data_IF_225463914311
#
_entry.id   IF_225463914311
#
_cell.length_a   1.000
_cell.length_b   1.000
_cell.length_c   1.000
_cell.angle_alpha   90.00
_cell.angle_beta   90.00
_cell.angle_gamma   90.00
#
_symmetry.space_group_name_H-M   'P 1'
#
loop_
_entity.id
_entity.type
_entity.pdbx_description
1 polymer ?
#
# COMPACT_ATOMS: atom_id res chain seq x y z
N UNK A 1 3.37 -19.59 7.79
CA UNK A 1 2.64 -20.75 6.36
C UNK A 1 3.56 -22.00 7.06
N UNK A 2 3.00 -23.37 7.04
CA UNK A 2 3.52 -24.43 6.53
C UNK A 2 3.26 -24.62 5.01
N UNK A 3 4.57 -24.70 4.42
CA UNK A 3 4.45 -24.85 3.05
C UNK A 3 4.52 -26.06 2.95
N UNK A 4 3.57 -26.70 2.19
CA UNK A 4 3.48 -28.42 1.40
C UNK A 4 5.00 -29.03 1.09
N UNK A 5 5.45 -27.64 -0.42
CA UNK A 5 6.34 -27.97 -0.98
C UNK A 5 6.96 -26.43 -1.33
N UNK A 6 8.59 -26.32 -1.33
CA UNK A 6 9.26 -25.20 -1.59
C UNK A 6 10.25 -24.82 -0.62
N UNK A 7 11.36 -23.85 -1.15
CA UNK A 7 12.46 -22.75 -0.08
C UNK A 7 11.96 -21.86 -0.29
N UNK A 8 12.26 -20.93 0.71
CA UNK A 8 11.74 -19.62 0.86
C UNK A 8 13.46 -19.11 -0.05
N UNK A 9 13.10 -17.71 -1.09
CA UNK A 9 13.99 -16.88 -1.80
C UNK A 9 15.15 -16.62 -0.73
N UNK A 10 16.37 -16.10 -1.19
CA UNK A 10 16.79 -15.19 -0.24
C UNK A 10 16.48 -14.04 -0.14
N UNK A 11 16.30 -13.00 0.89
CA UNK A 11 15.71 -11.69 0.76
C UNK A 11 16.75 -10.95 0.36
N UNK A 12 16.17 -9.79 -0.30
CA UNK A 12 17.02 -8.42 -0.36
C UNK A 12 17.54 -7.62 0.11
N UNK A 13 18.33 -7.05 0.71
CA UNK A 13 18.41 -5.57 1.59
C UNK A 13 16.83 -4.93 2.06
N UNK A 14 17.01 -4.19 2.79
CA UNK A 14 15.63 -3.55 3.17
C UNK A 14 16.31 -1.83 2.82
N UNK A 15 14.89 -1.16 2.11
CA UNK A 15 14.74 0.24 1.69
C UNK A 15 14.72 1.17 2.93
N UNK A 16 16.04 1.34 3.43
CA UNK A 16 16.09 1.90 4.81
C UNK A 16 15.64 3.70 5.37
N UNK A 17 16.21 4.01 3.61
CA UNK A 17 15.85 5.37 3.35
C UNK A 17 14.24 5.64 2.93
N UNK A 18 13.97 4.59 2.58
CA UNK A 18 12.36 5.30 2.03
C UNK A 18 11.26 4.60 3.45
N UNK A 19 11.44 3.56 4.35
CA UNK A 19 11.40 2.94 5.76
C UNK A 19 11.60 4.80 6.66
N UNK A 20 12.57 5.34 6.15
CA UNK A 20 12.75 6.96 7.14
C UNK A 20 12.12 7.84 7.03
N UNK A 21 11.80 7.80 5.25
CA UNK A 21 10.77 8.91 5.22
C UNK A 21 9.15 8.38 5.18
N UNK A 22 8.70 7.34 5.52
CA UNK A 22 7.46 6.90 5.63
C UNK A 22 7.77 7.17 7.59
N UNK A 23 8.38 6.54 8.09
CA UNK A 23 8.13 7.01 9.98
C UNK A 23 8.79 8.73 10.29
N UNK A 24 8.93 9.34 9.25
CA UNK A 24 8.79 10.24 9.72
C UNK A 24 7.88 11.18 9.24
N UNK A 25 7.27 10.95 8.29
CA UNK A 25 5.74 11.25 7.40
C UNK A 25 4.66 10.90 8.99
N UNK A 26 4.59 9.58 9.23
CA UNK A 26 3.86 9.28 10.07
C UNK A 26 3.94 9.99 11.36
N UNK A 27 5.36 10.37 12.43
CA UNK A 27 5.42 11.32 13.08
C UNK A 27 4.82 12.56 12.99
N UNK A 28 4.75 13.08 11.93
CA UNK A 28 4.23 14.39 11.33
C UNK A 28 2.63 14.18 11.47
N UNK A 29 2.00 13.47 10.59
CA UNK A 29 1.14 13.01 10.79
C UNK A 29 0.14 12.64 12.32
N UNK A 30 1.05 11.96 13.03
CA UNK A 30 0.31 11.48 14.81
C UNK A 30 0.26 12.70 15.34
N UNK A 31 1.76 14.31 15.29
CA UNK A 31 1.12 15.49 15.77
C UNK A 31 -0.21 15.89 15.18
N UNK A 32 -0.69 15.53 14.32
CA UNK A 32 -1.61 16.27 13.66
C UNK A 32 -2.73 15.47 14.18
N UNK A 33 -3.13 13.85 14.00
CA UNK A 33 -4.10 13.29 14.45
C UNK A 33 -4.09 13.20 15.93
N UNK A 34 -3.25 13.73 16.73
CA UNK A 34 -3.23 13.90 18.23
C UNK A 34 -4.21 15.56 18.72
N UNK A 35 -4.13 16.38 17.92
CA UNK A 35 -4.43 17.18 17.62
C UNK A 35 -5.99 17.52 17.02
N UNK A 36 -6.33 16.67 16.75
CA UNK A 36 -7.34 16.50 15.13
C UNK A 36 -7.68 17.77 14.43
N UNK A 37 -5.88 18.06 13.95
CA UNK A 37 -5.98 18.97 13.21
C UNK A 37 -5.96 19.10 11.64
N UNK A 38 -5.80 19.44 10.40
CA UNK A 38 -4.97 19.06 9.35
C UNK A 38 -4.07 19.27 9.13
N UNK A 39 -3.27 18.32 8.39
CA UNK A 39 -1.98 18.66 7.89
C UNK A 39 -1.38 19.67 6.85
N UNK A 40 0.16 20.10 7.21
CA UNK A 40 0.05 21.43 6.26
C UNK A 40 -0.25 21.35 4.99
N UNK A 41 0.35 19.70 4.36
CA UNK A 41 -0.02 19.24 3.07
C UNK A 41 -1.72 18.77 2.27
N UNK A 42 -2.58 19.06 3.49
CA UNK A 42 -3.77 18.74 3.16
C UNK A 42 -4.25 20.93 2.97
N UNK A 43 -3.79 21.85 3.91
CA UNK A 43 -4.08 23.01 3.10
C UNK A 43 -3.63 23.49 1.90
N UNK A 44 -2.50 22.86 1.99
CA UNK A 44 -1.79 23.22 0.52
C UNK A 44 -2.24 23.33 -0.66
N UNK A 45 -3.33 22.06 -0.39
CA UNK A 45 -4.33 21.25 -1.66
C UNK A 45 -5.42 21.53 -1.36
N UNK A 46 -6.03 22.29 -0.79
CA UNK A 46 -7.82 23.07 -0.35
C UNK A 46 -8.05 21.62 0.33
N UNK A 47 -7.40 20.49 0.73
CA UNK A 47 -8.43 20.01 1.94
C UNK A 47 -8.17 19.71 3.54
N UNK A 48 -8.56 21.05 3.48
CA UNK A 48 -8.66 21.69 5.07
C UNK A 48 -10.00 20.15 5.61
N UNK A 49 -10.80 20.02 4.81
CA UNK A 49 -11.33 19.01 5.87
C UNK A 49 -11.32 17.78 5.91
N UNK A 50 -10.09 17.28 5.32
CA UNK A 50 -9.24 16.20 6.03
C UNK A 50 -8.44 16.14 7.34
N UNK A 51 -8.45 15.46 8.08
CA UNK A 51 -7.55 15.26 9.56
C UNK A 51 -7.06 14.42 9.33
N UNK A 52 -5.83 13.39 10.11
CA UNK A 52 -5.70 12.08 10.40
C UNK A 52 -6.62 11.04 11.12
N UNK A 53 -6.98 10.35 10.84
CA UNK A 53 -8.10 9.47 11.58
C UNK A 53 -7.03 9.15 12.79
N UNK A 54 -8.22 9.53 14.14
CA UNK A 54 -8.02 9.01 15.19
C UNK A 54 -8.90 7.46 15.45
N UNK A 55 -8.18 6.73 15.57
CA UNK A 55 -8.34 5.23 16.25
C UNK A 55 -7.89 4.64 17.25
N UNK A 56 -7.87 3.58 17.74
CA UNK A 56 -7.31 3.38 19.29
C UNK A 56 -6.22 2.15 18.88
N UNK A 57 -6.78 1.38 17.76
CA UNK A 57 -6.24 0.59 16.74
C UNK A 57 -5.54 0.96 15.87
N UNK A 58 -4.94 2.66 15.57
CA UNK A 58 -4.46 2.89 14.50
C UNK A 58 -2.68 2.51 14.25
N UNK A 59 -2.13 2.42 15.19
CA UNK A 59 -1.14 1.32 15.20
C UNK A 59 -0.55 -0.01 15.05
N UNK A 60 -1.83 -0.79 15.34
CA UNK A 60 -2.26 -2.12 15.15
C UNK A 60 -2.36 -2.23 13.16
N UNK A 61 -3.73 -1.59 12.88
CA UNK A 61 -3.75 -0.83 11.26
C UNK A 61 -2.21 -0.89 10.67
N UNK A 62 -1.43 0.00 10.95
CA UNK A 62 0.19 -0.02 10.56
C UNK A 62 1.55 -1.23 10.80
N UNK A 63 1.28 -2.08 12.03
CA UNK A 63 1.98 -3.20 12.19
C UNK A 63 0.98 -4.60 10.81
N UNK A 64 2.08 -4.57 9.73
CA UNK A 64 1.33 -5.46 8.80
C UNK A 64 1.86 -6.83 8.77
N UNK A 65 2.56 -6.70 9.75
CA UNK A 65 3.71 -8.18 9.79
C UNK A 65 2.80 -8.89 11.45
N UNK A 66 2.37 -7.86 12.27
CA UNK A 66 1.54 -8.78 13.04
C UNK A 66 0.27 -8.92 13.23
N UNK A 67 -0.44 -7.63 12.56
CA UNK A 67 -1.24 -7.23 12.51
C UNK A 67 -2.27 -6.95 10.93
N UNK A 68 -2.64 -5.27 11.13
CA UNK A 68 -2.85 -4.72 10.12
C UNK A 68 -4.90 -4.65 10.03
N UNK A 69 -5.28 -3.84 9.15
CA UNK A 69 -6.40 -4.21 8.86
C UNK A 69 -6.72 -5.56 8.49
N UNK A 70 -7.88 -6.09 9.45
CA UNK A 70 -8.23 -7.51 9.66
C UNK A 70 -9.84 -7.60 9.35
N UNK A 71 -9.74 -8.77 8.15
CA UNK A 71 -11.37 -9.16 8.19
C UNK A 71 -11.71 -10.57 7.83
N UNK A 72 -12.76 -11.44 8.05
CA UNK A 72 -12.77 -12.42 7.85
C UNK A 72 -13.55 -13.07 6.09
N UNK A 73 -12.84 -13.09 5.47
CA UNK A 73 -13.76 -13.74 3.99
C UNK A 73 -14.84 -14.57 4.18
N UNK A 74 -15.83 -14.02 3.98
CA UNK A 74 -17.45 -14.64 3.94
C UNK A 74 -17.07 -15.72 5.32
N UNK A 75 -17.54 -16.93 5.38
CA UNK A 75 -17.71 -18.21 6.24
C UNK A 75 -16.36 -18.94 5.85
N UNK A 76 -15.53 -18.32 5.36
CA UNK A 76 -14.27 -19.40 4.99
C UNK A 76 -13.20 -19.46 5.98
N UNK A 77 -12.37 -20.39 6.20
CA UNK A 77 -11.60 -19.91 6.88
C UNK A 77 -10.06 -18.77 7.08
N UNK A 78 -10.50 -18.14 5.80
CA UNK A 78 -9.24 -17.06 5.27
C UNK A 78 -9.56 -15.91 5.52
N UNK A 79 -8.02 -15.25 6.55
CA UNK A 79 -8.18 -14.14 6.50
C UNK A 79 -7.81 -13.21 5.70
N UNK A 80 -8.20 -12.27 5.39
CA UNK A 80 -7.56 -11.04 4.42
C UNK A 80 -7.17 -9.82 5.11
N UNK A 81 -5.65 -9.34 5.27
CA UNK A 81 -5.41 -8.72 6.04
C UNK A 81 -4.12 -7.91 5.19
N UNK A 82 -3.86 -6.76 5.54
CA UNK A 82 -3.36 -5.46 5.09
C UNK A 82 -2.81 -4.50 6.05
N UNK A 83 -1.65 -3.58 5.81
CA UNK A 83 -1.04 -2.80 6.97
C UNK A 83 -1.02 -1.61 6.08
N UNK A 84 -1.96 -0.22 6.56
CA UNK A 84 -1.74 0.84 5.85
C UNK A 84 -0.55 1.64 6.28
N UNK A 85 -0.36 2.69 5.52
CA UNK A 85 0.70 3.63 6.52
C UNK A 85 -0.07 4.94 7.09
N UNK A 86 -1.10 5.18 6.37
CA UNK A 86 -2.12 6.13 7.37
C UNK A 86 -3.66 6.12 6.45
N UNK A 87 -4.64 6.42 7.75
CA UNK A 87 -5.98 6.70 6.93
C UNK A 87 -6.24 7.96 8.00
N UNK A 88 -7.09 9.06 6.83
CA UNK A 88 -7.51 10.45 7.35
C UNK A 88 -8.91 10.26 7.59
N UNK A 89 -9.65 10.96 7.76
CA UNK A 89 -11.16 11.10 8.17
C UNK A 89 -11.26 12.06 7.19
N UNK A 90 -12.20 12.71 6.56
CA UNK A 90 -13.38 13.74 6.33
C UNK A 90 -14.21 14.14 6.97
N UNK A 91 -13.72 15.70 8.22
CA UNK A 91 -14.58 15.99 9.21
C UNK A 91 -16.15 15.97 8.97
N UNK A 92 -16.37 16.35 7.46
CA UNK A 92 -17.76 16.92 7.05
C UNK A 92 -18.71 15.90 6.70
N UNK A 93 -18.01 14.41 6.08
CA UNK A 93 -19.17 13.48 6.00
C UNK A 93 -18.53 12.20 7.25
N UNK A 94 -17.57 12.42 7.70
CA UNK A 94 -17.25 11.20 8.68
C UNK A 94 -16.26 9.99 7.95
N UNK A 95 -16.35 10.23 7.00
CA UNK A 95 -16.05 8.85 5.84
C UNK A 95 -14.32 8.85 5.95
N UNK A 96 -13.67 7.69 5.61
CA UNK A 96 -12.33 7.77 5.77
C UNK A 96 -12.18 7.38 4.35
N UNK A 97 -10.58 8.20 4.15
CA UNK A 97 -9.49 8.31 3.10
C UNK A 97 -8.49 6.93 3.29
N UNK A 98 -7.97 6.91 2.62
CA UNK A 98 -6.97 5.73 2.64
C UNK A 98 -5.75 6.67 1.94
N UNK A 99 -4.64 6.20 2.94
CA UNK A 99 -3.29 7.50 2.33
C UNK A 99 -2.44 6.11 2.65
N UNK A 100 -1.51 5.76 1.02
CA UNK A 100 -0.35 5.28 1.38
C UNK A 100 1.27 6.11 0.71
N UNK A 101 1.85 6.05 1.26
CA UNK A 101 3.44 6.47 1.04
C UNK A 101 4.46 6.13 0.56
N UNK A 102 4.80 6.87 -0.41
CA UNK A 102 5.79 6.71 -1.69
C UNK A 102 6.96 7.37 -1.76
N UNK A 103 8.18 6.87 -1.72
CA UNK A 103 9.20 7.64 -1.59
C UNK A 103 9.96 7.18 -2.63
N UNK A 104 10.35 8.45 -3.86
CA UNK A 104 11.65 7.85 -4.71
C UNK A 104 12.40 8.86 -5.16
N UNK A 105 13.29 8.75 -6.61
CA UNK A 105 13.88 9.75 -6.73
C UNK A 105 13.93 9.74 -8.13
N UNK A 106 13.10 10.59 -8.82
CA UNK A 106 13.35 10.67 -10.41
C UNK A 106 13.33 11.99 -11.05
N UNK A 107 14.11 12.18 -11.77
CA UNK A 107 13.44 13.71 -12.65
C UNK A 107 12.78 13.66 -13.42
N UNK A 108 11.14 12.95 -13.70
CA UNK A 108 10.14 12.98 -14.10
C UNK A 108 9.20 14.10 -13.18
N UNK A 109 8.44 14.93 -14.08
CA UNK A 109 7.34 15.50 -13.36
C UNK A 109 6.10 14.47 -12.69
N UNK A 110 6.13 15.09 -11.38
CA UNK A 110 4.96 14.39 -10.68
C UNK A 110 3.75 14.59 -10.46
N UNK A 111 3.04 14.50 -12.18
CA UNK A 111 1.77 14.81 -12.46
C UNK A 111 0.85 13.73 -11.90
N UNK A 112 -0.43 13.55 -11.54
CA UNK A 112 -1.12 12.98 -10.99
C UNK A 112 -1.53 11.53 -12.09
N UNK A 113 -1.98 11.99 -13.11
CA UNK A 113 -2.18 11.31 -14.50
C UNK A 113 -0.89 10.63 -14.75
N UNK A 114 -0.32 11.07 -15.41
CA UNK A 114 1.21 10.10 -15.67
C UNK A 114 2.17 9.57 -14.25
N UNK A 115 1.83 9.89 -13.21
CA UNK A 115 2.34 8.95 -12.04
C UNK A 115 1.91 7.87 -12.02
N UNK A 116 0.59 7.41 -12.16
CA UNK A 116 -0.08 6.14 -12.44
C UNK A 116 -0.44 5.37 -12.98
N UNK A 117 -0.17 5.75 -14.49
CA UNK A 117 -0.51 5.45 -15.70
C UNK A 117 1.36 4.69 -15.98
N UNK A 118 1.71 4.51 -14.95
CA UNK A 118 2.85 3.42 -15.46
C UNK A 118 2.68 2.31 -15.48
N UNK A 119 3.10 1.23 -15.73
CA UNK A 119 2.50 -0.60 -15.48
C UNK A 119 3.33 -0.88 -14.55
N UNK A 120 4.40 -0.50 -13.90
CA UNK A 120 5.06 -0.98 -12.95
C UNK A 120 4.59 -0.55 -11.58
N UNK A 121 3.23 0.17 -11.49
CA UNK A 121 2.58 0.53 -10.39
C UNK A 121 0.77 0.56 -9.87
N UNK A 122 0.88 -0.80 -11.15
CA UNK A 122 -0.41 -1.49 -11.21
C UNK A 122 -0.26 -2.09 -9.72
N UNK A 123 0.33 -2.65 -9.43
CA UNK A 123 0.31 -2.88 -7.88
C UNK A 123 0.18 -1.75 -6.54
N UNK A 124 0.39 -0.90 -7.15
CA UNK A 124 -0.17 0.26 -5.98
C UNK A 124 -1.63 0.85 -6.02
N UNK A 125 -1.85 0.38 -7.35
CA UNK A 125 -3.60 0.56 -7.59
C UNK A 125 -4.42 -0.77 -6.72
N UNK A 126 -4.00 -2.10 -6.94
CA UNK A 126 -4.14 -3.09 -6.48
C UNK A 126 -4.17 -2.64 -4.91
N UNK A 127 -3.17 -2.70 -4.08
CA UNK A 127 -2.71 -2.04 -2.61
C UNK A 127 -3.81 -1.08 -2.34
N UNK A 128 -3.88 0.26 -3.09
CA UNK A 128 -4.81 1.31 -2.79
C UNK A 128 -6.57 0.34 -2.61
N UNK A 129 -7.10 -0.34 -3.79
CA UNK A 129 -8.00 -1.28 -3.73
C UNK A 129 -8.59 -1.79 -2.75
N UNK A 130 -7.77 -2.67 -2.03
CA UNK A 130 -7.94 -3.67 -1.45
C UNK A 130 -7.73 -2.74 0.34
N UNK A 131 -6.96 -2.25 0.64
CA UNK A 131 -7.30 -1.44 2.08
C UNK A 131 -8.52 -0.88 1.94
N UNK A 132 -8.87 -0.22 1.07
CA UNK A 132 -10.34 0.11 0.92
C UNK A 132 -11.54 -0.56 1.13
N UNK A 133 -11.60 -1.72 0.33
CA UNK A 133 -11.92 -2.85 0.37
C UNK A 133 -12.17 -3.72 1.90
N UNK A 134 -10.93 -3.61 2.50
CA UNK A 134 -10.91 -3.80 4.06
C UNK A 134 -11.57 -3.28 5.05
N UNK A 135 -11.23 -1.97 4.76
CA UNK A 135 -12.09 -1.09 5.80
C UNK A 135 -13.75 -0.75 5.56
N UNK A 136 -14.30 -1.08 4.69
CA UNK A 136 -15.57 -1.71 4.01
C UNK A 136 -15.96 -2.63 4.93
N UNK A 137 -15.08 -3.60 4.56
CA UNK A 137 -15.31 -4.82 5.14
C UNK A 137 -15.72 -4.90 6.63
N UNK A 138 -14.48 -4.07 7.42
CA UNK A 138 -14.92 -3.73 8.93
C UNK A 138 -15.85 -2.68 9.10
N UNK A 139 -16.95 -2.29 7.87
CA UNK A 139 -17.78 -1.52 8.46
C UNK A 139 -17.68 0.59 8.38
N UNK A 140 -16.74 0.58 8.13
CA UNK A 140 -16.35 1.72 7.51
C UNK A 140 -16.54 2.62 6.38
N UNK A 141 -17.30 3.69 6.38
CA UNK A 141 -17.90 4.43 5.18
C UNK A 141 -16.25 4.75 4.61
N UNK A 142 -16.18 4.59 3.32
CA UNK A 142 -14.74 5.13 3.04
C UNK A 142 -15.25 6.26 1.35
N UNK A 143 -13.99 7.05 1.34
CA UNK A 143 -14.48 8.10 0.26
C UNK A 143 -14.09 7.19 -1.17
N UNK A 144 -14.37 7.69 -2.15
CA UNK A 144 -14.37 7.31 -3.33
C UNK A 144 -12.74 7.77 -3.83
N UNK A 145 -12.16 8.74 -3.06
CA UNK A 145 -11.00 8.65 -3.65
C UNK A 145 -9.72 8.54 -2.36
N UNK A 146 -9.09 8.21 -2.71
CA UNK A 146 -7.82 7.61 -1.94
C UNK A 146 -6.24 8.31 -2.06
N UNK A 147 -5.24 8.96 -1.27
CA UNK A 147 -4.05 9.44 -1.63
C UNK A 147 -3.21 8.58 -1.43
N UNK A 148 -2.00 8.84 -2.32
CA UNK A 148 -0.48 8.59 -2.86
C UNK A 148 -0.14 9.27 -1.85
N UNK A 149 0.46 9.61 -0.97
CA UNK A 149 1.73 10.73 -0.91
C UNK A 149 2.95 10.45 -1.40
N UNK A 150 3.53 11.14 -1.89
CA UNK A 150 5.07 11.04 -2.98
C UNK A 150 5.77 12.22 -2.40
N UNK A 151 6.92 11.60 -1.89
CA UNK A 151 8.51 12.13 -1.10
C UNK A 151 9.00 11.99 -2.32
N UNK A 152 9.81 12.71 -3.27
CA UNK A 152 9.99 13.00 -4.80
C UNK A 152 11.62 13.48 -4.76
N UNK A 153 12.92 12.50 -4.10
CA UNK A 153 14.08 13.13 -3.88
C UNK A 153 14.70 14.08 -5.09
N UNK A 154 15.16 15.52 -5.04
CA UNK A 154 15.53 16.01 -5.91
C UNK A 154 17.27 15.04 -6.83
N UNK A 155 16.53 14.71 -7.40
CA UNK A 155 17.87 14.65 -8.62
C UNK A 155 18.95 15.58 -9.11
N UNK A 156 18.42 16.51 -9.11
CA UNK A 156 18.71 17.92 -9.94
C UNK A 156 19.68 18.68 -9.44
N UNK A 157 19.54 18.71 -7.86
CA UNK A 157 20.58 19.52 -6.93
C UNK A 157 21.74 19.29 -7.55
N UNK A 158 22.36 20.87 -7.04
CA UNK A 158 23.92 21.15 -7.00
C UNK A 158 24.66 20.06 -6.45
N UNK A 159 24.37 19.37 -5.95
CA UNK A 159 25.07 18.76 -4.70
C UNK A 159 24.20 18.15 -3.54
N UNK A 160 25.10 16.88 -2.81
CA UNK A 160 24.28 16.14 -1.74
C UNK A 160 24.81 17.34 -0.27
N UNK A 161 25.06 17.82 0.15
CA UNK A 161 25.42 18.41 1.52
C UNK A 161 25.43 18.22 2.53
N UNK A 162 25.00 16.99 2.56
CA UNK A 162 24.46 16.24 4.23
C UNK A 162 23.05 16.22 3.96
N UNK A 163 22.31 16.88 2.98
CA UNK A 163 20.55 17.36 2.90
C UNK A 163 20.67 16.22 1.52
N UNK A 164 19.11 15.49 1.62
CA UNK A 164 18.21 15.23 0.79
C UNK A 164 17.02 15.88 0.82
N UNK A 165 17.15 16.84 -0.37
CA UNK A 165 15.78 17.75 -0.52
C UNK A 165 15.16 16.96 -1.43
N UNK A 166 13.37 17.18 -0.92
CA UNK A 166 12.03 16.29 -0.89
C UNK A 166 10.94 17.78 -1.73
N UNK A 167 10.38 16.95 -2.88
CA UNK A 167 9.10 17.32 -3.25
C UNK A 167 8.19 16.63 -2.85
N UNK A 168 7.12 17.25 -1.90
CA UNK A 168 5.96 16.39 -1.69
C UNK A 168 4.65 16.53 -2.30
N UNK A 169 4.28 15.21 -2.94
CA UNK A 169 2.62 15.63 -3.95
C UNK A 169 1.83 14.56 -3.11
N UNK A 170 0.66 15.08 -3.10
CA UNK A 170 -1.19 13.98 -2.98
C UNK A 170 -1.59 13.90 -4.32
N UNK A 171 -1.44 12.73 -4.85
CA UNK A 171 -1.48 12.19 -5.91
C UNK A 171 -3.14 11.21 -5.49
N UNK A 172 -4.38 12.20 -6.20
CA UNK A 172 -5.42 11.47 -5.85
C UNK A 172 -5.93 10.26 -6.79
N UNK A 173 -6.42 9.42 -6.12
CA UNK A 173 -6.79 7.74 -6.91
C UNK A 173 -8.26 7.62 -6.47
N UNK A 174 -8.55 7.26 -7.78
CA UNK A 174 -9.93 6.64 -7.40
C UNK A 174 -9.93 5.07 -7.53
N UNK A 175 -10.13 4.88 -6.27
CA UNK A 175 -10.30 3.13 -6.04
C UNK A 175 -10.86 2.72 -6.35
N UNK A 176 -11.06 0.86 -7.12
CA UNK A 176 -12.28 0.18 -7.35
C UNK A 176 -12.46 -1.36 -6.52
N UNK A 177 -13.06 -1.65 -5.57
CA UNK A 177 -13.31 -3.00 -4.72
C UNK A 177 -13.95 -4.09 -5.92
N UNK A 178 -14.58 -3.74 -6.58
CA UNK A 178 -15.74 -4.64 -7.24
C UNK A 178 -14.80 -6.13 -7.92
N UNK A 179 -13.52 -6.27 -8.25
CA UNK A 179 -13.08 -7.02 -8.59
C UNK A 179 -12.82 -8.30 -7.39
N UNK A 180 -12.49 -7.47 -6.24
CA UNK A 180 -11.58 -8.07 -5.13
C UNK A 180 -12.35 -9.16 -4.94
N UNK A 181 -13.62 -9.51 -4.16
CA UNK A 181 -14.99 -10.26 -4.23
C UNK A 181 -14.02 -11.69 -5.15
N UNK A 182 -14.54 -11.56 -6.39
CA UNK A 182 -14.30 -12.49 -6.87
C UNK A 182 -13.08 -13.07 -7.53
N UNK A 183 -12.27 -12.05 -7.32
CA UNK A 183 -10.56 -12.67 -7.22
C UNK A 183 -10.11 -13.28 -6.21
N UNK A 184 -10.78 -13.10 -4.90
CA UNK A 184 -10.40 -13.83 -3.37
C UNK A 184 -11.07 -15.47 -3.64
N UNK A 185 -12.23 -15.54 -4.38
CA UNK A 185 -13.01 -16.70 -4.56
C UNK A 185 -12.14 -17.42 -5.80
N UNK A 186 -11.49 -16.94 -6.91
CA UNK A 186 -10.68 -17.87 -7.79
C UNK A 186 -9.17 -18.26 -7.25
N UNK A 187 -8.96 -17.51 -6.01
CA UNK A 187 -7.81 -17.95 -5.00
C UNK A 187 -7.96 -18.76 -4.25
N UNK A 188 -8.79 -18.75 -3.55
CA UNK A 188 -9.36 -20.04 -2.57
C UNK A 188 -9.55 -21.34 -3.38
N UNK A 189 -10.26 -21.06 -4.72
CA UNK A 189 -10.78 -22.17 -5.50
C UNK A 189 -9.08 -22.81 -5.71
N UNK A 190 -8.46 -22.13 -6.23
CA UNK A 190 -6.89 -22.38 -6.71
C UNK A 190 -6.16 -22.98 -5.73
N UNK A 191 -6.39 -22.51 -4.36
CA UNK A 191 -4.81 -23.14 -3.62
C UNK A 191 -5.90 -24.56 -3.13
N UNK A 192 -7.40 -24.85 -3.33
CA UNK A 192 -7.96 -25.87 -3.10
C UNK A 192 -7.95 -27.16 -4.07
N UNK A 193 -7.30 -26.75 -4.94
CA UNK A 193 -6.98 -27.48 -6.59
C UNK A 193 -6.15 -28.62 -6.56
N UNK A 194 -6.35 -29.46 -7.09
CA UNK A 194 -5.35 -30.84 -6.84
C UNK A 194 -4.31 -30.57 -8.20
N UNK A 195 -4.63 -29.98 -8.70
CA UNK A 195 -4.09 -29.41 -10.55
C UNK A 195 -2.72 -28.22 -9.85
N UNK A 196 -1.74 -28.44 -10.18
CA UNK A 196 -0.80 -27.06 -9.98
C UNK A 196 -0.89 -26.38 -11.71
N UNK A 197 -1.56 -25.20 -10.85
CA UNK A 197 -1.76 -23.98 -12.07
C UNK A 197 -0.13 -23.98 -13.43
N UNK A 198 -0.67 -23.90 -14.22
CA UNK A 198 0.18 -23.84 -14.82
C UNK A 198 1.34 -22.70 -14.84
N UNK A 199 2.42 -22.90 -15.64
CA UNK A 199 3.64 -21.97 -14.85
C UNK A 199 3.49 -20.99 -15.86
N UNK A 200 3.46 -19.32 -15.50
CA UNK A 200 3.72 -17.83 -16.17
C UNK A 200 4.82 -18.26 -16.92
N UNK A 201 5.42 -17.73 -18.22
CA UNK A 201 6.09 -17.86 -19.18
C UNK A 201 7.38 -16.68 -18.60
N UNK A 202 6.61 -15.46 -18.03
CA UNK A 202 7.47 -14.22 -17.75
C UNK A 202 7.40 -14.12 -15.82
N UNK A 203 7.49 -15.57 -15.20
CA UNK A 203 7.11 -15.63 -13.43
C UNK A 203 8.58 -15.82 -13.53
N UNK A 204 9.72 -15.25 -12.89
CA UNK A 204 11.10 -15.27 -12.52
C UNK A 204 10.98 -16.10 -11.50
N UNK A 205 10.60 -16.49 -10.71
CA UNK A 205 10.39 -17.78 -9.65
C UNK A 205 9.39 -18.81 -10.06
N UNK A 206 8.86 -18.67 -11.30
CA UNK A 206 9.03 -19.95 -11.90
C UNK A 206 10.11 -20.19 -12.95
N UNK A 207 10.57 -19.55 -13.86
CA UNK A 207 11.99 -19.97 -14.50
C UNK A 207 12.97 -20.57 -13.47
N UNK A 208 13.27 -19.78 -12.33
CA UNK A 208 14.07 -20.40 -11.22
C UNK A 208 13.47 -22.01 -10.38
N UNK A 209 12.22 -22.02 -10.27
CA UNK A 209 11.72 -23.40 -9.87
C UNK A 209 11.92 -24.54 -11.08
N UNK A 210 11.96 -23.90 -12.19
CA UNK A 210 12.01 -24.95 -13.76
C UNK A 210 13.76 -24.87 -13.23
N UNK A 211 14.71 -24.29 -13.57
CA UNK A 211 15.96 -24.56 -13.79
C UNK A 211 16.14 -25.26 -12.92
N UNK A 212 15.99 -25.18 -11.26
CA UNK A 212 16.16 -25.89 -10.41
C UNK A 212 16.06 -27.40 -10.07
N UNK A 213 14.81 -27.58 -10.84
CA UNK A 213 14.15 -29.25 -10.91
C UNK A 213 14.88 -29.77 -12.08
N UNK A 214 15.70 -29.22 -13.19
CA UNK A 214 16.64 -29.43 -14.05
C UNK A 214 17.53 -30.34 -13.00
N UNK A 215 18.14 -29.64 -12.15
CA UNK A 215 19.72 -30.26 -10.81
C UNK A 215 19.00 -30.95 -10.10
N UNK A 216 17.87 -31.01 -9.77
CA UNK A 216 17.80 -32.05 -8.85
C UNK A 216 16.78 -33.41 -9.02
N UNK A 217 16.72 -33.43 -10.24
CA UNK A 217 15.94 -35.09 -10.61
C UNK A 217 14.76 -35.24 -10.63
#
# INVERSE_FOLDING_TARGET
MDRVMGLDSPGTPGWTLNETTDLLLKKEFDECRATQTPHRLFLENGLEHLVPFQHPDMDKWRDSLRHGLMTRFLDTNIILTGGVDDIWQNTESGKLVVADYKSQANTKELEPNSYLSDPYKEGYKVQMDFYAYLLQQMGFEVEDTAYFLVCNADRMANGFYGEMKFQEVLIPYKWNSDWIHGKVIEMINLLNDNKMPAANPSCKNCAYARQRAIFEG
#
